data_IF_868780695557
#
_entry.id   IF_868780695557
#
_cell.length_a   1.000
_cell.length_b   1.000
_cell.length_c   1.000
_cell.angle_alpha   90.00
_cell.angle_beta   90.00
_cell.angle_gamma   90.00
#
_symmetry.space_group_name_H-M   'P 1'
#
loop_
_entity.id
_entity.type
_entity.pdbx_description
1 polymer ?
#
# COMPACT_ATOMS: atom_id res chain seq x y z
N UNK A 1 30.04 11.02 -3.53
CA UNK A 1 29.45 10.68 -2.28
C UNK A 1 29.75 9.20 -1.60
N UNK A 2 31.27 8.90 -0.74
CA UNK A 2 31.42 7.86 -0.22
C UNK A 2 30.27 7.05 0.85
N UNK A 3 30.41 5.99 -0.18
CA UNK A 3 29.19 4.80 0.21
C UNK A 3 30.25 4.55 1.67
N UNK A 4 29.77 4.50 3.02
CA UNK A 4 30.85 3.85 4.15
C UNK A 4 30.49 2.42 3.64
N UNK A 5 31.65 1.70 3.66
CA UNK A 5 31.45 0.38 3.94
C UNK A 5 30.95 -0.48 4.85
N UNK A 6 29.64 -0.80 4.40
CA UNK A 6 28.80 -1.50 5.96
C UNK A 6 27.95 -0.72 6.28
N UNK A 7 27.51 0.19 5.29
CA UNK A 7 25.93 0.72 6.29
C UNK A 7 25.41 0.21 5.56
N UNK A 8 23.78 -0.05 5.86
CA UNK A 8 22.66 -0.55 5.23
C UNK A 8 21.70 0.74 4.55
N UNK A 9 22.03 -0.23 3.14
CA UNK A 9 21.69 0.28 2.15
C UNK A 9 19.92 1.25 2.47
N UNK A 10 20.03 2.37 1.80
CA UNK A 10 18.42 2.70 1.53
C UNK A 10 17.61 1.91 1.20
N UNK A 11 16.61 1.93 0.92
CA UNK A 11 15.42 1.01 0.77
C UNK A 11 15.00 1.64 -1.01
N UNK A 12 15.71 2.66 -1.30
CA UNK A 12 15.61 3.12 -2.64
C UNK A 12 16.32 2.66 -3.38
N UNK A 13 17.55 2.30 -2.65
CA UNK A 13 18.99 1.93 -3.59
C UNK A 13 18.87 0.17 -3.84
N UNK A 14 17.85 -0.75 -2.84
CA UNK A 14 18.00 -2.20 -3.22
C UNK A 14 17.11 -2.37 -4.29
N UNK A 15 17.71 -2.12 -5.56
CA UNK A 15 17.52 -3.00 -7.12
C UNK A 15 15.62 -2.86 -6.87
N UNK A 16 15.72 -4.18 -7.71
CA UNK A 16 13.87 -4.80 -7.82
C UNK A 16 12.88 -4.13 -6.53
N UNK A 17 13.17 -4.54 -5.27
CA UNK A 17 12.64 -3.82 -4.47
C UNK A 17 12.37 -2.02 -4.19
N UNK A 18 13.14 -1.14 -5.43
CA UNK A 18 12.84 -0.13 -6.12
C UNK A 18 11.30 0.26 -6.36
N UNK A 19 11.13 -0.80 -6.98
CA UNK A 19 8.87 -1.26 -7.14
C UNK A 19 8.44 -1.72 -6.46
N UNK A 20 7.20 -0.94 -6.53
CA UNK A 20 6.25 -1.12 -5.02
C UNK A 20 5.66 -2.45 -5.72
N UNK A 21 6.30 -3.48 -6.17
CA UNK A 21 5.81 -4.52 -6.38
C UNK A 21 4.42 -5.17 -5.48
N UNK A 22 4.65 -5.18 -4.55
CA UNK A 22 3.41 -5.60 -3.15
C UNK A 22 2.11 -4.76 -3.69
N UNK A 23 2.29 -3.65 -3.91
CA UNK A 23 0.92 -2.67 -4.16
C UNK A 23 0.70 -3.18 -5.31
N UNK A 24 1.24 -3.66 -6.43
CA UNK A 24 0.84 -3.65 -8.13
C UNK A 24 -0.12 -5.10 -7.71
N UNK A 25 1.11 -5.89 -7.10
CA UNK A 25 0.36 -7.30 -7.09
C UNK A 25 -0.81 -7.61 -6.43
N UNK A 26 -1.27 -6.52 -4.95
CA UNK A 26 -2.32 -6.36 -4.20
C UNK A 26 -3.57 -5.82 -5.21
N UNK A 27 -2.87 -4.78 -6.23
CA UNK A 27 -4.19 -4.08 -6.84
C UNK A 27 -4.30 -5.19 -7.97
N UNK A 28 -3.82 -5.75 -8.92
CA UNK A 28 -4.33 -6.84 -9.71
C UNK A 28 -4.89 -8.33 -9.07
N UNK A 29 -4.65 -8.24 -7.69
CA UNK A 29 -5.69 -9.90 -7.10
C UNK A 29 -6.80 -9.11 -6.43
N UNK A 30 -7.15 -7.50 -6.53
CA UNK A 30 -8.22 -7.02 -5.99
C UNK A 30 -9.01 -6.86 -7.08
N UNK A 31 -8.34 -6.50 -8.27
CA UNK A 31 -9.00 -6.44 -9.90
C UNK A 31 -9.81 -7.88 -10.26
N UNK A 32 -8.55 -8.80 -10.19
CA UNK A 32 -9.41 -10.55 -10.69
C UNK A 32 -10.10 -10.79 -9.50
N UNK A 33 -10.15 -10.52 -8.26
CA UNK A 33 -11.03 -10.84 -7.15
C UNK A 33 -12.94 -10.22 -7.72
N UNK A 34 -12.63 -9.06 -7.99
CA UNK A 34 -13.51 -8.68 -8.78
C UNK A 34 -14.68 -8.71 -9.92
N UNK A 35 -13.36 -9.04 -10.62
CA UNK A 35 -14.11 -9.83 -11.70
C UNK A 35 -14.43 -11.31 -11.65
N UNK A 36 -13.92 -11.76 -10.33
CA UNK A 36 -14.33 -13.57 -10.47
C UNK A 36 -15.79 -12.99 -9.71
N UNK A 37 -15.95 -12.14 -8.90
CA UNK A 37 -16.88 -12.03 -7.74
C UNK A 37 -18.22 -11.56 -8.81
N UNK A 38 -17.86 -10.39 -9.67
CA UNK A 38 -19.08 -10.49 -10.89
C UNK A 38 -19.30 -11.41 -11.61
N UNK A 39 -18.68 -11.94 -12.07
CA UNK A 39 -18.85 -13.07 -13.03
C UNK A 39 -19.84 -14.36 -12.15
N UNK A 40 -19.93 -14.49 -10.91
CA UNK A 40 -20.71 -15.60 -10.24
C UNK A 40 -21.92 -14.19 -9.78
N UNK A 41 -22.03 -13.14 -9.50
CA UNK A 41 -23.39 -13.06 -8.95
C UNK A 41 -24.61 -12.79 -10.27
N UNK A 42 -25.49 -13.37 -9.63
CA UNK A 42 -27.00 -13.64 -10.98
C UNK A 42 -27.50 -12.41 -11.02
N UNK A 43 -26.84 -11.59 -10.55
CA UNK A 43 -27.58 -9.86 -11.33
C UNK A 43 -26.50 -9.26 -11.50
N UNK A 44 -26.15 -8.78 -12.60
CA UNK A 44 -25.73 -8.45 -13.45
C UNK A 44 -25.69 -7.01 -13.49
N UNK A 45 -24.92 -6.56 -12.39
CA UNK A 45 -24.88 -5.19 -13.01
C UNK A 45 -23.00 -4.95 -13.58
N UNK A 46 -22.64 -5.19 -14.82
CA UNK A 46 -22.38 -5.86 -15.50
C UNK A 46 -20.96 -5.19 -15.40
N UNK A 47 -19.99 -6.21 -15.59
CA UNK A 47 -18.55 -5.37 -16.08
C UNK A 47 -18.01 -3.72 -15.74
N UNK A 48 -18.73 -3.10 -17.03
CA UNK A 48 -18.70 -1.89 -16.85
C UNK A 48 -18.76 -1.26 -15.51
N UNK A 49 -19.40 -1.34 -14.50
CA UNK A 49 -19.24 -0.64 -13.12
C UNK A 49 -18.14 -1.32 -12.27
N UNK A 50 -17.49 -2.40 -12.51
CA UNK A 50 -15.90 -2.70 -11.45
C UNK A 50 -15.26 -1.71 -12.28
N UNK A 51 -15.42 -1.87 -13.77
CA UNK A 51 -13.98 -1.18 -14.94
C UNK A 51 -14.52 0.19 -14.78
N UNK A 52 -15.46 0.97 -14.59
CA UNK A 52 -15.41 2.70 -15.06
C UNK A 52 -15.26 3.10 -13.78
N UNK A 53 -15.66 2.04 -11.91
CA UNK A 53 -16.21 3.14 -11.05
C UNK A 53 -14.78 2.49 -10.13
N UNK A 54 -14.36 1.27 -10.16
CA UNK A 54 -13.66 0.60 -8.73
C UNK A 54 -12.34 0.52 -9.29
N UNK A 55 -12.16 0.65 -10.97
CA UNK A 55 -10.79 0.77 -11.66
C UNK A 55 -10.09 1.65 -10.97
N UNK A 56 -10.63 2.80 -11.16
CA UNK A 56 -10.05 4.41 -10.89
C UNK A 56 -9.87 4.31 -9.58
N UNK A 57 -10.82 3.96 -8.76
CA UNK A 57 -10.30 4.49 -7.09
C UNK A 57 -9.19 3.55 -7.26
N UNK A 58 -9.13 2.32 -7.52
CA UNK A 58 -7.49 1.21 -7.00
C UNK A 58 -6.29 2.01 -7.42
N UNK A 59 -6.33 2.73 -8.98
CA UNK A 59 -5.63 3.47 -9.06
C UNK A 59 -5.13 4.33 -8.49
N UNK A 60 -6.00 5.40 -8.21
CA UNK A 60 -5.77 6.24 -6.69
C UNK A 60 -5.56 5.60 -5.91
N UNK A 61 -5.76 4.99 -5.44
CA UNK A 61 -5.14 4.07 -4.25
C UNK A 61 -3.47 3.77 -4.48
N UNK A 62 -3.10 3.60 -5.11
CA UNK A 62 -1.65 3.12 -5.97
C UNK A 62 -1.09 4.38 -6.33
N UNK A 63 -1.60 5.46 -6.54
CA UNK A 63 -1.00 6.95 -6.93
C UNK A 63 -0.41 7.60 -5.26
N UNK A 64 -1.85 7.24 -4.44
CA UNK A 64 -1.63 7.69 -3.21
C UNK A 64 -0.51 6.60 -2.34
N UNK A 65 -0.63 5.49 -2.67
CA UNK A 65 0.51 5.24 -1.82
C UNK A 65 1.70 5.32 -2.95
N UNK A 66 2.14 5.54 -4.08
CA UNK A 66 3.55 6.46 -5.20
C UNK A 66 3.52 7.87 -3.77
N UNK A 67 2.75 8.65 -3.37
CA UNK A 67 3.32 9.61 -2.59
C UNK A 67 3.58 9.93 -1.35
N UNK A 68 3.34 8.33 -0.63
CA UNK A 68 3.17 8.65 0.49
C UNK A 68 4.07 7.44 1.24
N UNK A 69 4.79 6.88 0.21
CA UNK A 69 5.90 5.94 0.08
C UNK A 69 6.96 6.78 0.30
N UNK A 70 7.09 7.76 -0.82
CA UNK A 70 8.44 9.00 -1.00
C UNK A 70 9.25 8.87 0.80
N UNK A 71 8.88 9.06 2.20
CA UNK A 71 9.70 9.30 3.26
C UNK A 71 10.06 7.89 2.98
N UNK A 72 9.37 7.20 3.52
CA UNK A 72 9.76 5.32 3.72
C UNK A 72 10.77 4.67 3.03
N UNK A 73 10.75 5.34 1.35
CA UNK A 73 12.03 4.60 0.46
C UNK A 73 13.40 5.35 0.70
N UNK A 74 13.11 6.74 1.69
CA UNK A 74 14.64 7.36 2.03
C UNK A 74 15.19 6.49 3.37
N UNK A 75 14.60 5.62 3.89
CA UNK A 75 15.23 5.20 5.03
C UNK A 75 16.13 3.96 5.16
N UNK A 76 17.00 3.57 6.19
CA UNK A 76 17.40 2.60 5.39
C UNK A 76 17.01 1.19 5.68
N UNK A 77 17.77 -0.01 5.10
CA UNK A 77 16.95 -0.61 5.19
C UNK A 77 16.61 -1.95 6.87
N UNK A 78 17.09 -1.33 7.95
CA UNK A 78 16.90 -2.00 8.83
C UNK A 78 16.18 -1.37 10.11
N UNK A 79 15.68 -0.06 9.49
CA UNK A 79 14.44 0.75 10.23
C UNK A 79 12.97 0.64 9.43
N UNK A 80 12.93 -0.26 10.97
CA UNK A 80 11.29 -0.16 10.40
C UNK A 80 10.01 0.31 11.26
N UNK A 81 10.71 1.34 11.58
CA UNK A 81 9.55 2.45 12.42
C UNK A 81 8.81 2.96 12.06
N UNK A 82 9.34 3.30 10.88
CA UNK A 82 8.54 4.22 9.92
C UNK A 82 7.29 3.43 9.17
N UNK A 83 7.22 2.27 8.97
CA UNK A 83 6.53 1.30 8.26
C UNK A 83 5.56 1.28 9.22
N UNK A 84 6.41 0.56 11.09
CA UNK A 84 5.11 0.57 12.13
C UNK A 84 4.62 1.55 12.28
N UNK A 85 4.81 3.19 12.23
CA UNK A 85 4.16 4.06 12.48
C UNK A 85 2.91 4.46 11.29
N UNK A 86 3.10 3.86 10.31
CA UNK A 86 1.85 4.21 8.77
C UNK A 86 1.22 3.03 9.19
N UNK A 87 1.58 1.62 9.59
CA UNK A 87 0.61 0.83 9.84
C UNK A 87 -0.40 1.12 11.06
N UNK A 88 0.09 1.25 12.47
CA UNK A 88 0.05 2.04 13.58
C UNK A 88 -1.33 3.05 13.17
N UNK A 89 -0.90 3.96 12.74
CA UNK A 89 -2.13 5.37 12.16
C UNK A 89 -3.28 4.78 11.27
N UNK A 90 -2.72 3.71 10.50
CA UNK A 90 -3.58 3.02 9.32
C UNK A 90 -4.84 2.81 9.89
N UNK A 91 -4.44 2.04 11.21
CA UNK A 91 -5.65 0.61 11.57
C UNK A 91 -6.29 1.67 12.84
N UNK A 92 -5.46 2.77 13.50
CA UNK A 92 -6.50 3.07 13.98
C UNK A 92 -6.90 4.34 13.65
N UNK A 93 -7.50 4.77 12.46
CA UNK A 93 -7.84 5.72 11.34
C UNK A 93 -9.00 4.46 11.25
N UNK A 94 -8.52 3.17 10.75
CA UNK A 94 -9.80 2.57 10.17
C UNK A 94 -10.17 1.72 11.10
N UNK A 95 -9.96 1.52 12.52
CA UNK A 95 -10.92 1.71 13.70
C UNK A 95 -11.83 2.81 13.83
N UNK A 96 -11.45 4.19 13.75
CA UNK A 96 -12.46 5.14 13.72
C UNK A 96 -13.21 5.09 12.79
N UNK A 97 -13.25 5.24 11.61
CA UNK A 97 -14.23 4.83 10.64
C UNK A 97 -14.91 3.97 10.85
N UNK A 98 -14.22 2.41 11.32
CA UNK A 98 -15.36 1.60 11.58
C UNK A 98 -16.56 1.39 12.33
N UNK A 99 -16.09 2.32 13.71
CA UNK A 99 -16.96 2.55 14.59
C UNK A 99 -17.53 4.03 14.39
N UNK A 100 -17.37 4.82 13.17
CA UNK A 100 -18.20 5.95 13.60
C UNK A 100 -19.70 5.90 12.78
N UNK A 101 -20.81 6.17 13.36
CA UNK A 101 -22.39 5.70 13.01
C UNK A 101 -22.86 6.85 11.54
N UNK A 102 -21.62 7.66 11.47
CA UNK A 102 -22.06 8.32 10.06
C UNK A 102 -20.38 8.47 9.32
N UNK A 103 -19.57 7.38 8.83
CA UNK A 103 -18.20 7.58 8.49
C UNK A 103 -18.29 8.80 6.72
N UNK A 104 -19.35 8.55 6.43
CA UNK A 104 -19.49 9.56 5.25
C UNK A 104 -20.03 11.02 5.29
N UNK A 105 -20.51 11.16 6.02
CA UNK A 105 -21.08 12.64 6.62
C UNK A 105 -19.88 13.55 7.75
N UNK A 106 -19.30 12.66 8.32
CA UNK A 106 -18.04 13.63 9.06
C UNK A 106 -16.95 13.54 8.33
N UNK A 107 -16.35 13.20 7.81
CA UNK A 107 -15.14 12.57 6.83
C UNK A 107 -15.04 12.68 5.43
N UNK A 108 -14.46 13.17 4.22
CA UNK A 108 -14.82 13.33 3.44
C UNK A 108 -14.27 12.04 2.41
N UNK A 109 -15.60 11.53 1.54
CA UNK A 109 -15.36 9.89 1.21
C UNK A 109 -13.92 9.43 0.35
N UNK A 110 -13.48 10.37 0.27
CA UNK A 110 -11.74 9.63 -0.29
C UNK A 110 -11.13 9.18 1.29
N UNK A 111 -11.34 9.60 2.38
CA UNK A 111 -11.02 9.20 3.89
C UNK A 111 -10.60 7.23 3.82
N UNK A 112 -11.85 6.29 3.37
CA UNK A 112 -11.50 5.35 3.77
C UNK A 112 -10.29 4.43 3.18
N UNK A 113 -10.26 5.45 1.37
CA UNK A 113 -9.22 5.25 0.53
C UNK A 113 -7.87 5.74 1.01
N UNK A 114 -7.68 6.59 1.53
CA UNK A 114 -6.29 7.31 2.00
C UNK A 114 -6.08 6.13 3.65
N UNK A 115 -6.47 5.87 3.97
CA UNK A 115 -6.59 5.15 5.16
C UNK A 115 -5.80 3.40 4.58
N UNK A 116 -6.52 3.02 3.71
CA UNK A 116 -6.20 2.14 3.19
C UNK A 116 -4.97 2.11 2.26
N UNK A 117 -4.87 3.42 1.32
CA UNK A 117 -3.18 3.79 0.82
C UNK A 117 -1.99 3.39 2.15
N UNK A 118 -2.64 4.18 3.25
CA UNK A 118 -1.49 4.31 4.11
C UNK A 118 -1.03 3.00 5.05
N UNK A 119 -1.99 2.36 5.12
CA UNK A 119 -1.41 0.62 5.62
C UNK A 119 -1.03 -0.23 4.64
N UNK A 120 -1.63 -0.14 3.51
CA UNK A 120 -0.80 -1.02 2.10
C UNK A 120 0.69 -0.37 1.96
N UNK A 121 0.83 1.12 2.13
CA UNK A 121 2.00 1.74 1.79
C UNK A 121 3.13 0.89 3.09
N UNK A 122 2.61 0.92 4.41
CA UNK A 122 3.41 0.69 5.52
C UNK A 122 3.92 -0.82 5.16
N UNK A 123 2.77 -1.99 5.11
CA UNK A 123 2.90 -3.22 4.56
C UNK A 123 4.11 -3.10 3.75
N UNK A 124 4.04 -2.68 2.61
CA UNK A 124 4.38 -2.76 1.47
C UNK A 124 6.21 -2.52 2.02
N UNK A 125 6.43 -1.40 2.76
CA UNK A 125 7.47 -0.69 2.83
C UNK A 125 8.19 -1.69 3.90
N UNK A 126 7.72 -2.00 4.81
CA UNK A 126 8.30 -3.60 5.60
C UNK A 126 8.52 -4.57 5.50
N UNK A 127 7.37 -5.03 4.16
CA UNK A 127 7.93 -6.46 3.47
C UNK A 127 9.37 -5.95 2.13
N UNK A 128 9.15 -5.20 1.79
CA UNK A 128 10.65 -4.78 1.08
C UNK A 128 11.54 -4.44 1.98
N UNK A 129 11.68 -3.97 2.75
CA UNK A 129 12.74 -3.97 3.79
C UNK A 129 13.10 -5.37 4.39
N UNK A 130 12.31 -6.20 4.39
CA UNK A 130 12.46 -7.29 5.01
C UNK A 130 13.62 -8.06 3.61
N UNK A 131 13.00 -8.05 3.30
CA UNK A 131 13.62 -8.91 1.89
C UNK A 131 14.86 -8.75 1.77
N UNK A 132 14.89 -6.67 1.56
CA UNK A 132 15.96 -6.54 1.13
C UNK A 132 17.29 -6.56 2.19
N UNK A 133 16.69 -6.27 3.43
CA UNK A 133 17.66 -6.81 4.77
C UNK A 133 18.15 -8.39 4.91
N UNK A 134 17.37 -9.38 4.47
CA UNK A 134 17.68 -10.69 4.40
C UNK A 134 18.88 -10.80 3.40
N UNK A 135 18.65 -10.02 1.79
CA UNK A 135 19.36 -9.78 0.83
C UNK A 135 20.69 -9.33 1.16
N UNK A 136 20.71 -8.36 1.92
CA UNK A 136 22.05 -7.52 2.56
C UNK A 136 22.80 -8.13 3.38
N UNK A 137 21.98 -9.29 4.19
CA UNK A 137 22.71 -9.77 5.27
C UNK A 137 23.65 -11.32 5.02
N UNK A 138 23.33 -11.62 3.71
CA UNK A 138 23.66 -12.74 2.59
C UNK A 138 24.57 -12.58 1.89
N UNK A 139 24.63 -11.00 2.00
CA UNK A 139 26.60 -10.78 1.29
C UNK A 139 27.79 -10.24 1.96
#
# INVERSE_FOLDING_TARGET
MTTKAGAPPLLKETGPWRFRFPEVILLVAALAWMVVEDANSEISAGFGFALFFVAPMLLGVLLMCMVLGIPLQRQPVNRFWGDAAYIVVGVLAAVILAKSDNPYGALPAIMPYLVAAIILTGVSAALRRAIALLAWKRK
#
